data_IF_294537476831
#
_entry.id   IF_294537476831
#
_cell.length_a   1.000
_cell.length_b   1.000
_cell.length_c   1.000
_cell.angle_alpha   90.00
_cell.angle_beta   90.00
_cell.angle_gamma   90.00
#
_symmetry.space_group_name_H-M   'P 1'
#
loop_
_entity.id
_entity.type
_entity.pdbx_description
1 polymer ?
#
# COMPACT_ATOMS: atom_id res chain seq x y z
N UNK A 1 -0.10 -28.29 -32.57
CA UNK A 1 -0.89 -26.96 -32.93
C UNK A 1 -0.40 -26.59 -34.29
N UNK A 2 1.03 -26.48 -34.83
CA UNK A 2 1.10 -26.39 -36.54
C UNK A 2 0.94 -27.06 -37.28
N UNK A 3 0.98 -28.40 -37.33
CA UNK A 3 0.58 -29.71 -37.66
C UNK A 3 -1.17 -29.70 -38.32
N UNK A 4 -1.92 -29.16 -37.40
CA UNK A 4 -3.28 -28.67 -37.30
C UNK A 4 -3.73 -28.11 -38.11
N UNK A 5 -3.14 -27.17 -38.15
CA UNK A 5 -3.21 -25.90 -38.51
C UNK A 5 -2.95 -25.81 -40.27
N UNK A 6 -1.93 -26.35 -40.33
CA UNK A 6 -1.43 -26.96 -41.83
C UNK A 6 -2.21 -27.54 -42.73
N UNK A 7 -2.76 -29.14 -42.20
CA UNK A 7 -3.87 -29.77 -42.15
C UNK A 7 -5.12 -28.89 -42.70
N UNK A 8 -5.60 -28.10 -41.77
CA UNK A 8 -6.79 -27.45 -42.59
C UNK A 8 -6.57 -26.21 -43.41
N UNK A 9 -4.92 -25.84 -43.83
CA UNK A 9 -4.85 -25.10 -44.20
C UNK A 9 -4.69 -25.73 -45.96
N UNK A 10 -4.27 -26.79 -45.61
CA UNK A 10 -4.27 -28.24 -47.01
C UNK A 10 -5.77 -27.97 -47.78
N UNK A 11 -6.71 -28.96 -46.71
CA UNK A 11 -8.06 -28.75 -46.58
C UNK A 11 -8.83 -27.58 -47.95
N UNK A 12 -8.49 -26.53 -47.34
CA UNK A 12 -9.25 -25.08 -47.54
C UNK A 12 -8.78 -25.32 -49.12
N UNK A 13 -7.40 -25.50 -49.29
CA UNK A 13 -7.00 -25.21 -50.80
C UNK A 13 -7.34 -26.04 -51.70
N UNK A 14 -7.63 -27.39 -51.33
CA UNK A 14 -8.06 -28.65 -52.01
C UNK A 14 -8.77 -28.18 -53.06
N UNK A 15 -10.19 -27.87 -53.31
CA UNK A 15 -10.66 -27.18 -54.40
C UNK A 15 -10.45 -26.39 -55.45
N UNK A 16 -9.49 -25.42 -55.09
CA UNK A 16 -8.95 -25.02 -56.01
C UNK A 16 -7.73 -25.44 -56.64
N UNK A 17 -7.37 -26.29 -56.07
CA UNK A 17 -6.31 -27.05 -57.09
C UNK A 17 -6.65 -28.35 -57.82
N UNK A 18 -7.84 -28.70 -57.60
CA UNK A 18 -8.85 -29.38 -58.20
C UNK A 18 -9.34 -28.92 -59.61
N UNK A 19 -9.53 -27.76 -59.20
CA UNK A 19 -10.17 -26.86 -60.29
C UNK A 19 -9.22 -26.46 -61.40
N UNK A 20 -7.86 -25.95 -61.00
CA UNK A 20 -6.72 -25.88 -61.86
C UNK A 20 -6.26 -27.09 -62.48
N UNK A 21 -6.48 -28.43 -62.34
CA UNK A 21 -6.11 -29.61 -62.25
C UNK A 21 -6.89 -29.50 -63.39
N UNK A 22 -8.47 -29.52 -63.51
CA UNK A 22 -9.37 -30.35 -64.65
C UNK A 22 -9.08 -28.96 -65.36
N UNK A 23 -9.17 -27.45 -65.10
CA UNK A 23 -8.66 -26.67 -66.19
C UNK A 23 -7.33 -27.05 -66.85
N UNK A 24 -6.35 -27.49 -66.84
CA UNK A 24 -5.13 -28.10 -67.42
C UNK A 24 -5.63 -28.93 -68.45
N UNK A 25 -6.21 -30.47 -67.79
CA UNK A 25 -6.67 -31.08 -68.37
C UNK A 25 -7.60 -31.26 -69.66
N UNK A 26 -8.42 -30.42 -69.55
CA UNK A 26 -9.65 -29.96 -70.88
C UNK A 26 -8.80 -29.22 -71.66
N UNK A 27 -7.54 -28.25 -70.86
CA UNK A 27 -6.41 -27.50 -71.71
C UNK A 27 -6.08 -28.38 -72.71
N UNK A 28 -5.31 -29.52 -72.24
CA UNK A 28 -4.30 -30.25 -72.59
C UNK A 28 -5.12 -30.93 -73.95
N UNK A 29 -5.89 -32.13 -73.47
CA UNK A 29 -6.91 -32.98 -74.20
C UNK A 29 -7.26 -32.03 -75.59
N UNK A 30 -7.46 -30.44 -75.49
CA UNK A 30 -8.35 -30.16 -76.51
C UNK A 30 -6.77 -30.05 -77.13
N UNK A 31 -5.71 -29.82 -77.18
CA UNK A 31 -4.37 -29.04 -77.88
C UNK A 31 -4.01 -30.88 -78.38
N UNK A 32 -4.42 -31.68 -77.98
CA UNK A 32 -4.10 -33.43 -78.69
C UNK A 32 -4.58 -33.85 -79.59
N UNK A 33 -5.76 -33.36 -78.92
CA UNK A 33 -6.85 -33.66 -80.13
C UNK A 33 -7.01 -33.17 -81.32
N UNK A 34 -6.49 -31.69 -81.68
CA UNK A 34 -6.31 -30.97 -82.98
C UNK A 34 -4.98 -31.50 -83.88
N UNK A 35 -4.55 -32.25 -83.38
CA UNK A 35 -3.22 -33.12 -84.15
C UNK A 35 -3.98 -34.54 -84.73
N UNK A 36 -5.04 -35.07 -84.20
CA UNK A 36 -5.42 -36.30 -85.33
C UNK A 36 -6.66 -36.28 -85.56
N UNK A 37 -6.45 -37.29 -86.70
CA UNK A 37 -7.74 -37.69 -87.85
C UNK A 37 -9.40 -36.91 -87.93
N UNK A 38 -9.35 -36.20 -88.88
CA UNK A 38 -10.30 -35.06 -89.39
C UNK A 38 -11.73 -35.47 -89.18
N UNK A 39 -12.34 -36.92 -89.12
CA UNK A 39 -13.62 -37.31 -89.17
C UNK A 39 -14.45 -37.64 -87.82
N UNK A 40 -13.81 -37.65 -87.00
CA UNK A 40 -14.44 -37.83 -85.69
C UNK A 40 -14.29 -37.11 -84.63
N UNK A 41 -13.48 -36.03 -85.26
CA UNK A 41 -12.77 -34.63 -83.93
C UNK A 41 -13.82 -33.43 -83.95
N UNK A 42 -14.51 -33.11 -85.11
CA UNK A 42 -15.45 -31.58 -84.68
C UNK A 42 -16.29 -32.06 -83.40
N UNK A 43 -16.65 -32.69 -83.62
CA UNK A 43 -17.57 -33.30 -81.90
C UNK A 43 -16.90 -33.24 -80.93
N UNK A 44 -16.02 -34.02 -81.00
CA UNK A 44 -15.49 -33.63 -79.87
C UNK A 44 -14.90 -32.90 -79.55
N UNK A 45 -14.23 -31.82 -80.52
CA UNK A 45 -13.52 -30.68 -79.89
C UNK A 45 -14.69 -29.63 -79.31
N UNK A 46 -15.86 -29.68 -79.97
CA UNK A 46 -17.08 -28.53 -79.34
C UNK A 46 -17.33 -29.23 -78.63
N UNK A 47 -17.53 -30.61 -78.06
CA UNK A 47 -17.76 -31.00 -76.27
C UNK A 47 -16.89 -30.45 -75.39
N UNK A 48 -15.19 -30.39 -75.55
CA UNK A 48 -14.38 -30.08 -74.94
C UNK A 48 -14.13 -28.64 -74.74
N UNK A 49 -14.69 -27.83 -75.89
CA UNK A 49 -15.03 -26.60 -75.64
C UNK A 49 -15.62 -25.91 -74.82
N UNK A 50 -16.80 -26.74 -74.70
CA UNK A 50 -18.40 -26.56 -73.91
C UNK A 50 -17.61 -26.81 -72.38
N UNK A 51 -17.07 -27.96 -72.14
CA UNK A 51 -16.58 -28.38 -70.88
C UNK A 51 -15.25 -27.17 -70.24
N UNK A 52 -14.54 -26.62 -71.24
CA UNK A 52 -13.54 -25.76 -70.66
C UNK A 52 -14.15 -24.64 -70.29
N UNK A 53 -15.59 -24.07 -70.89
CA UNK A 53 -15.99 -22.84 -70.28
C UNK A 53 -16.81 -23.16 -68.80
N UNK A 54 -17.14 -24.34 -68.84
CA UNK A 54 -18.02 -24.60 -67.58
C UNK A 54 -16.45 -24.76 -66.73
N UNK A 55 -15.39 -25.16 -66.60
CA UNK A 55 -14.24 -25.26 -65.97
C UNK A 55 -13.74 -24.29 -65.29
N UNK A 56 -13.57 -23.21 -66.55
CA UNK A 56 -13.23 -21.52 -66.43
C UNK A 56 -14.41 -21.00 -65.18
N UNK A 57 -15.22 -21.00 -65.55
CA UNK A 57 -16.22 -20.17 -64.79
C UNK A 57 -16.65 -20.79 -62.80
N UNK A 58 -16.09 -22.21 -63.20
CA UNK A 58 -16.22 -23.18 -61.86
C UNK A 58 -14.64 -22.73 -61.06
N UNK A 59 -13.59 -22.72 -61.97
CA UNK A 59 -12.64 -21.80 -61.03
C UNK A 59 -12.66 -20.43 -60.78
N UNK A 60 -13.39 -19.72 -61.51
CA UNK A 60 -13.32 -18.14 -60.68
C UNK A 60 -14.13 -18.05 -59.42
N UNK A 61 -15.22 -19.08 -59.70
CA UNK A 61 -16.22 -18.62 -58.25
C UNK A 61 -15.31 -19.36 -56.91
N UNK A 62 -14.68 -20.16 -57.45
CA UNK A 62 -13.64 -21.32 -56.84
C UNK A 62 -12.53 -20.49 -55.93
N UNK A 63 -12.14 -19.62 -57.19
CA UNK A 63 -10.54 -18.69 -56.38
C UNK A 63 -11.55 -17.97 -55.96
N UNK A 64 -12.53 -17.00 -55.99
CA UNK A 64 -12.95 -16.05 -55.35
C UNK A 64 -13.64 -16.53 -54.32
N UNK A 65 -14.17 -17.22 -53.82
CA UNK A 65 -14.67 -17.55 -52.36
C UNK A 65 -13.29 -18.15 -51.73
N UNK A 66 -12.38 -18.43 -51.92
CA UNK A 66 -11.83 -18.83 -51.33
C UNK A 66 -10.36 -17.20 -51.05
N UNK A 67 -10.15 -16.18 -51.54
CA UNK A 67 -10.25 -14.85 -51.82
C UNK A 67 -10.78 -14.70 -50.23
N UNK A 68 -12.26 -14.15 -50.68
CA UNK A 68 -12.80 -13.91 -49.59
C UNK A 68 -12.89 -14.67 -48.50
N UNK A 69 -12.89 -16.23 -48.39
CA UNK A 69 -12.19 -16.39 -47.26
C UNK A 69 -11.28 -16.18 -46.13
N UNK A 70 -10.16 -15.96 -46.70
CA UNK A 70 -8.62 -15.51 -46.25
C UNK A 70 -8.98 -14.04 -45.74
N UNK A 71 -9.89 -13.32 -46.81
CA UNK A 71 -10.27 -11.91 -46.27
C UNK A 71 -10.89 -11.83 -45.04
N UNK A 72 -11.92 -12.88 -44.54
CA UNK A 72 -12.95 -12.69 -43.72
C UNK A 72 -12.39 -13.30 -42.37
N UNK A 73 -11.48 -14.55 -42.75
CA UNK A 73 -10.42 -15.32 -41.58
C UNK A 73 -9.92 -14.23 -41.32
N UNK A 74 -9.01 -12.85 -41.92
CA UNK A 74 -7.76 -12.08 -40.96
C UNK A 74 -8.62 -11.35 -40.56
N UNK A 75 -9.67 -10.94 -40.90
CA UNK A 75 -10.60 -9.46 -40.37
C UNK A 75 -11.30 -10.07 -39.16
N UNK A 76 -11.88 -11.20 -38.88
CA UNK A 76 -12.24 -11.92 -37.97
C UNK A 76 -11.06 -12.31 -36.53
N UNK A 77 -9.63 -12.53 -37.14
CA UNK A 77 -8.67 -12.91 -36.13
C UNK A 77 -8.67 -11.28 -35.58
N UNK A 78 -8.65 -10.49 -36.47
CA UNK A 78 -8.09 -9.02 -36.23
C UNK A 78 -9.10 -8.54 -35.06
N UNK A 79 -10.81 -8.27 -35.51
CA UNK A 79 -11.88 -7.95 -34.48
C UNK A 79 -11.52 -8.40 -33.25
N UNK A 80 -11.34 -10.17 -32.95
CA UNK A 80 -10.70 -11.12 -31.69
C UNK A 80 -10.00 -9.89 -30.97
N UNK A 81 -8.66 -9.78 -32.18
CA UNK A 81 -7.57 -9.18 -30.91
C UNK A 81 -7.56 -7.92 -30.96
N UNK A 82 -8.66 -7.01 -31.28
CA UNK A 82 -8.92 -5.66 -30.73
C UNK A 82 -9.89 -6.08 -29.79
N UNK A 83 -10.89 -6.62 -29.57
CA UNK A 83 -11.60 -6.80 -28.70
C UNK A 83 -10.94 -7.03 -27.31
N UNK A 84 -9.92 -7.87 -27.50
CA UNK A 84 -9.25 -8.60 -26.16
C UNK A 84 -8.36 -7.14 -26.02
N UNK A 85 -7.62 -6.18 -26.90
CA UNK A 85 -6.86 -5.24 -26.78
C UNK A 85 -7.68 -4.00 -25.95
N UNK A 86 -8.84 -3.91 -26.25
CA UNK A 86 -9.96 -2.79 -26.07
C UNK A 86 -10.32 -3.19 -24.31
N UNK A 87 -10.55 -4.73 -23.97
CA UNK A 87 -10.49 -4.94 -22.92
C UNK A 87 -9.73 -4.97 -21.73
N UNK A 88 -8.30 -5.37 -22.35
CA UNK A 88 -7.09 -5.00 -21.22
C UNK A 88 -6.54 -3.77 -21.36
N UNK A 89 -7.24 -2.78 -22.29
CA UNK A 89 -6.88 -1.28 -21.72
C UNK A 89 -7.67 -1.18 -20.97
N UNK A 90 -9.00 -1.02 -20.90
CA UNK A 90 -9.89 -0.73 -19.93
C UNK A 90 -10.18 -1.28 -18.70
N UNK A 91 -9.31 -2.57 -18.64
CA UNK A 91 -8.92 -2.82 -17.13
C UNK A 91 -7.69 -2.27 -16.71
N UNK A 92 -6.54 -2.14 -17.68
CA UNK A 92 -5.32 -1.56 -16.88
C UNK A 92 -5.62 0.12 -16.60
N UNK A 93 -6.65 0.96 -17.25
CA UNK A 93 -7.00 2.40 -16.35
C UNK A 93 -7.83 2.20 -15.55
N UNK A 94 -8.62 0.99 -15.27
CA UNK A 94 -9.35 0.38 -14.33
C UNK A 94 -8.10 0.58 -12.74
N UNK A 95 -7.13 -0.61 -13.18
CA UNK A 95 -6.25 -0.40 -12.36
C UNK A 95 -4.97 0.55 -11.94
N UNK A 96 -5.13 1.32 -12.61
CA UNK A 96 -4.44 2.75 -12.45
C UNK A 96 -5.10 3.93 -11.50
N UNK A 97 -6.32 4.04 -11.85
CA UNK A 97 -7.12 4.65 -11.00
C UNK A 97 -7.28 3.78 -10.40
N UNK A 98 -7.70 2.20 -9.88
CA UNK A 98 -7.87 1.78 -8.39
C UNK A 98 -6.36 1.96 -7.95
N UNK A 99 -5.30 2.26 -7.81
CA UNK A 99 -4.07 2.45 -7.83
C UNK A 99 -3.42 3.46 -7.31
N UNK A 100 -4.24 4.84 -8.27
CA UNK A 100 -4.20 6.09 -7.81
C UNK A 100 -5.04 6.62 -6.59
N UNK A 101 -6.06 6.25 -6.79
CA UNK A 101 -7.25 6.23 -5.21
C UNK A 101 -6.47 5.50 -4.09
N UNK A 102 -6.09 4.24 -4.56
CA UNK A 102 -5.19 3.97 -2.35
C UNK A 102 -4.22 4.54 -2.72
N UNK A 103 -3.64 5.29 -3.35
CA UNK A 103 -2.20 6.10 -3.37
C UNK A 103 -2.84 7.35 -2.98
N UNK A 104 -3.89 8.52 -3.17
CA UNK A 104 -4.37 9.39 -2.72
C UNK A 104 -5.07 9.06 -1.57
N UNK A 105 -5.73 8.46 -0.50
CA UNK A 105 -6.29 7.41 0.22
C UNK A 105 -4.85 7.43 1.38
N UNK A 106 -4.21 6.78 0.60
CA UNK A 106 -2.93 6.96 1.90
C UNK A 106 -2.34 8.19 1.95
N UNK A 107 -1.69 8.83 1.18
CA UNK A 107 -1.55 10.48 0.89
C UNK A 107 -2.41 11.11 1.96
N UNK A 108 -3.86 11.02 2.27
CA UNK A 108 -4.64 11.61 2.99
C UNK A 108 -4.71 11.63 4.51
N UNK A 109 -4.01 9.75 4.91
CA UNK A 109 -4.33 9.23 5.80
C UNK A 109 -2.89 9.71 6.65
N UNK A 110 -1.77 9.35 5.93
CA UNK A 110 -0.51 10.56 6.20
C UNK A 110 -0.68 11.36 6.95
N UNK A 111 -0.98 12.89 5.72
CA UNK A 111 -1.49 14.07 6.35
C UNK A 111 -2.45 14.62 7.52
N UNK A 112 -3.24 12.99 7.50
CA UNK A 112 -4.30 13.16 8.88
C UNK A 112 -3.73 13.19 10.23
N UNK A 113 -2.55 11.93 9.66
CA UNK A 113 -2.01 11.54 11.28
C UNK A 113 -0.83 12.43 11.42
N UNK A 114 0.30 13.03 10.41
CA UNK A 114 0.77 14.24 10.53
C UNK A 114 0.69 15.28 11.24
N UNK A 115 -0.86 15.63 11.31
CA UNK A 115 -1.65 16.55 11.55
C UNK A 115 -1.72 16.46 13.13
N UNK A 116 -2.26 15.32 13.25
CA UNK A 116 -2.61 14.51 14.96
C UNK A 116 -1.42 14.43 15.27
N UNK A 117 -0.26 14.07 14.83
CA UNK A 117 0.49 14.19 15.83
C UNK A 117 1.69 15.56 15.93
N UNK A 118 1.74 16.16 15.13
CA UNK A 118 1.94 17.82 15.27
C UNK A 118 0.85 18.32 16.90
N UNK A 119 -0.34 18.10 17.00
CA UNK A 119 -1.11 18.29 18.04
C UNK A 119 -0.72 18.07 19.19
N UNK A 120 -0.57 16.59 19.40
CA UNK A 120 -0.15 16.03 20.26
C UNK A 120 1.15 16.24 20.88
N UNK A 121 2.28 16.55 20.22
CA UNK A 121 3.34 17.19 20.07
C UNK A 121 3.28 18.48 21.01
N UNK A 122 2.55 19.32 20.28
CA UNK A 122 2.55 20.75 21.05
C UNK A 122 1.74 20.43 22.22
N UNK A 123 1.04 19.72 22.03
CA UNK A 123 0.08 19.46 23.95
C UNK A 123 0.91 19.04 25.01
N UNK A 124 1.88 17.88 24.53
CA UNK A 124 2.99 17.62 25.08
C UNK A 124 3.82 18.51 25.53
N UNK A 125 4.31 19.22 24.60
CA UNK A 125 5.39 20.52 24.70
C UNK A 125 4.70 21.39 25.77
N UNK A 126 3.48 21.96 25.65
CA UNK A 126 3.17 23.06 26.49
C UNK A 126 2.68 22.04 28.08
N UNK A 127 2.13 21.09 28.01
CA UNK A 127 2.30 20.14 29.90
C UNK A 127 3.83 20.06 30.25
N UNK A 128 4.86 19.58 29.40
CA UNK A 128 5.88 19.70 29.87
C UNK A 128 6.48 21.20 30.50
N UNK A 129 5.92 22.19 29.70
CA UNK A 129 6.66 23.37 30.29
C UNK A 129 5.73 23.48 31.50
N UNK A 130 4.44 23.80 31.62
CA UNK A 130 3.79 23.64 33.19
C UNK A 130 4.23 23.16 34.26
N UNK A 131 4.52 21.33 33.97
CA UNK A 131 4.78 20.95 34.97
C UNK A 131 6.60 21.05 34.85
N UNK A 132 7.43 21.66 34.41
CA UNK A 132 8.81 22.13 35.01
C UNK A 132 8.37 23.69 35.21
N UNK A 133 7.54 24.20 35.38
CA UNK A 133 7.43 25.53 36.23
C UNK A 133 7.18 25.13 37.17
N UNK A 134 5.98 24.42 37.34
CA UNK A 134 5.32 23.86 38.90
C UNK A 134 6.61 23.56 39.48
N UNK A 135 7.21 22.54 39.08
CA UNK A 135 8.35 21.65 39.59
C UNK A 135 9.47 22.22 40.27
N UNK A 136 9.88 23.81 38.95
CA UNK A 136 10.68 24.70 39.96
C UNK A 136 10.23 25.89 41.51
N UNK A 137 8.79 26.02 41.67
CA UNK A 137 7.79 26.81 42.01
C UNK A 137 8.03 25.53 43.46
N UNK A 138 7.82 24.28 43.20
CA UNK A 138 7.50 23.63 44.33
C UNK A 138 9.06 23.22 45.11
N UNK A 139 9.71 23.47 44.58
CA UNK A 139 11.11 23.08 44.65
C UNK A 139 11.68 24.39 45.45
N UNK A 140 11.32 25.36 45.04
CA UNK A 140 11.38 26.76 45.86
C UNK A 140 10.80 26.64 47.22
N UNK A 141 9.49 26.65 47.01
CA UNK A 141 8.68 26.13 48.08
C UNK A 141 9.34 25.20 49.24
N UNK A 142 9.78 23.82 48.83
CA UNK A 142 10.29 22.73 49.83
C UNK A 142 11.34 23.74 50.24
N UNK A 143 12.23 24.57 49.71
CA UNK A 143 13.85 25.01 50.43
C UNK A 143 13.41 25.88 51.05
N UNK A 144 12.66 27.17 51.05
CA UNK A 144 11.33 28.25 51.86
C UNK A 144 11.25 27.04 52.94
N UNK A 145 10.69 25.98 52.88
CA UNK A 145 10.28 25.01 54.13
C UNK A 145 11.24 24.67 55.07
N UNK A 146 12.47 24.29 53.86
CA UNK A 146 13.42 23.15 54.74
C UNK A 146 14.19 24.74 55.59
N UNK A 147 14.17 25.55 55.12
CA UNK A 147 15.18 26.60 55.66
C UNK A 147 13.73 27.38 57.41
N UNK A 148 12.70 26.85 56.85
CA UNK A 148 12.33 27.94 58.11
C UNK A 148 12.28 26.54 58.74
N UNK A 149 11.93 25.35 58.83
CA UNK A 149 11.77 24.18 59.69
C UNK A 149 13.64 24.45 60.17
N UNK A 150 14.69 24.42 59.78
CA UNK A 150 16.04 24.50 60.26
C UNK A 150 16.08 26.26 61.40
N UNK A 151 15.29 26.98 61.21
CA UNK A 151 15.54 28.14 61.48
C UNK A 151 14.41 28.08 62.74
N UNK A 152 13.39 27.12 62.83
CA UNK A 152 12.75 26.74 64.30
C UNK A 152 13.25 25.62 65.07
N UNK A 153 13.84 24.77 64.77
CA UNK A 153 14.82 23.95 65.05
C UNK A 153 16.36 24.63 66.01
N UNK A 154 16.74 25.76 65.44
CA UNK A 154 17.60 26.29 66.16
C UNK A 154 17.03 27.30 67.43
N UNK A 155 15.87 27.63 66.99
CA UNK A 155 15.49 28.44 68.20
C UNK A 155 14.22 27.77 69.34
N UNK A 156 14.37 26.27 68.73
CA UNK A 156 13.81 25.01 69.90
C UNK A 156 15.19 24.90 70.73
N UNK A 157 16.07 24.76 69.64
CA UNK A 157 17.16 24.49 70.53
C UNK A 157 17.99 25.18 71.67
N UNK A 158 18.17 26.42 71.17
CA UNK A 158 18.23 27.63 72.11
C UNK A 158 16.95 27.93 73.28
N UNK A 159 15.65 27.92 72.54
CA UNK A 159 14.72 28.00 74.04
C UNK A 159 14.97 26.68 75.19
N UNK A 160 15.69 25.25 74.39
CA UNK A 160 15.84 24.32 75.78
C UNK A 160 17.12 24.72 76.53
N UNK A 161 18.25 25.23 76.13
CA UNK A 161 19.25 25.77 76.86
C UNK A 161 19.11 27.11 78.00
N UNK A 162 17.87 27.99 77.33
CA UNK A 162 17.52 28.83 78.50
C UNK A 162 16.68 28.11 79.66
N UNK A 163 15.93 27.50 78.92
CA UNK A 163 15.22 26.13 79.80
C UNK A 163 15.99 25.79 81.15
N UNK A 164 16.87 24.46 80.64
CA UNK A 164 17.77 24.23 81.29
C UNK A 164 18.58 25.15 81.86
N UNK A 165 19.45 26.41 81.82
CA UNK A 165 19.95 27.26 82.66
C UNK A 165 18.65 27.58 83.82
N UNK A 166 17.83 28.18 83.27
CA UNK A 166 16.51 28.65 84.26
C UNK A 166 16.36 27.40 85.47
N UNK A 167 16.34 26.24 85.55
CA UNK A 167 15.81 24.65 85.54
C UNK A 167 17.07 25.22 86.88
N UNK A 168 18.55 24.85 86.50
CA UNK A 168 19.75 25.03 86.95
C UNK A 168 19.68 25.94 88.32
N UNK A 169 18.80 27.22 87.93
CA UNK A 169 19.02 28.42 88.75
C UNK A 169 17.73 28.36 89.58
N UNK A 170 16.77 27.83 89.49
CA UNK A 170 15.74 27.44 90.44
C UNK A 170 16.47 26.24 91.19
N UNK A 171 17.02 25.18 91.00
CA UNK A 171 17.37 24.44 91.94
C UNK A 171 18.44 24.69 92.82
N UNK A 172 19.62 25.53 92.43
CA UNK A 172 20.28 26.42 93.25
C UNK A 172 19.65 27.62 94.11
N UNK A 173 18.55 27.71 93.75
CA UNK A 173 17.88 28.69 94.58
C UNK A 173 16.94 27.97 95.87
N UNK A 174 16.57 26.58 95.31
CA UNK A 174 15.74 26.03 96.22
C UNK A 174 16.74 25.45 97.21
N UNK A 175 18.09 25.08 96.91
CA UNK A 175 18.89 24.50 97.66
C UNK A 175 19.58 25.20 98.46
N UNK A 176 19.33 26.80 98.06
CA UNK A 176 20.07 27.71 99.08
C UNK A 176 18.84 27.66 100.46
N UNK A 177 18.02 28.06 100.07
CA UNK A 177 16.63 28.25 100.91
C UNK A 177 16.31 26.68 101.47
N UNK A 178 16.66 25.34 101.09
CA UNK A 178 16.84 24.33 101.71
C UNK A 178 18.52 24.84 103.00
N UNK A 179 19.30 25.44 102.21
CA UNK A 179 20.68 25.65 103.07
C UNK A 179 20.46 26.75 104.42
N UNK A 180 19.73 27.75 104.43
CA UNK A 180 19.17 28.80 104.97
C UNK A 180 18.24 27.79 106.37
N UNK A 181 17.32 27.32 105.72
CA UNK A 181 16.33 26.98 106.43
C UNK A 181 17.26 25.46 107.29
N UNK A 182 18.67 24.96 106.93
CA UNK A 182 19.33 24.20 107.69
C UNK A 182 20.16 25.16 108.59
N UNK A 183 20.74 26.10 107.97
CA UNK A 183 21.07 27.16 109.26
C UNK A 183 20.35 27.78 110.25
N UNK A 184 19.37 28.48 110.11
CA UNK A 184 18.37 28.74 111.21
C UNK A 184 17.63 27.29 112.08
N UNK A 185 17.54 26.13 111.48
CA UNK A 185 17.53 24.90 112.72
C UNK A 185 18.52 24.69 113.11
N UNK A 186 19.83 24.76 112.90
CA UNK A 186 21.10 24.66 113.69
C UNK A 186 20.90 25.81 114.60
N UNK A 187 20.62 27.06 114.47
CA UNK A 187 20.46 28.28 115.22
C UNK A 187 19.81 28.24 116.29
N UNK A 188 18.87 27.57 115.62
CA UNK A 188 17.75 27.32 116.96
C UNK A 188 17.77 26.18 117.90
N UNK A 189 18.67 25.48 117.69
CA UNK A 189 19.50 24.71 118.71
C UNK A 189 20.48 24.50 119.48
N UNK A 190 21.29 25.53 119.30
CA UNK A 190 22.15 26.36 119.80
C UNK A 190 22.04 27.74 120.81
N UNK A 191 20.76 28.23 120.94
CA UNK A 191 20.24 29.14 121.65
C UNK A 191 18.78 29.15 122.83
N UNK A 192 19.04 28.64 123.80
CA UNK A 192 17.63 28.11 124.78
C UNK A 192 16.84 29.38 125.04
#
# INVERSE_FOLDING_TARGET
MKALELSHMFHRYVPLTDAIREMRKYSGELAEQSRGDHGHHLDAEMQAHMRLFRAQRNFYISGFSLFLWVVLQRLATLISRLAVTMADSEAAMKQAKSASDAAAQLLKQEKVEQEEDQQKEANVSNEIKELKEDKKRLEAERDAALKQATAVSREYDRLMEEHADLQAKLKMAEGATEGVLCELRVFQQFFP
#
